data_IF_262596132645
#
_entry.id   IF_262596132645
#
_cell.length_a   1.000
_cell.length_b   1.000
_cell.length_c   1.000
_cell.angle_alpha   90.00
_cell.angle_beta   90.00
_cell.angle_gamma   90.00
#
_symmetry.space_group_name_H-M   'P 1'
#
loop_
_entity.id
_entity.type
_entity.pdbx_description
1 polymer ?
#
# COMPACT_ATOMS: atom_id res chain seq x y z
N UNK A 1 17.45 28.65 1.08
CA UNK A 1 18.37 27.68 1.37
C UNK A 1 19.12 28.15 2.82
N UNK A 2 19.15 27.37 4.35
CA UNK A 2 19.32 27.54 5.45
C UNK A 2 20.80 27.49 5.10
N UNK A 3 21.93 27.56 5.77
CA UNK A 3 23.00 27.64 5.66
C UNK A 3 23.28 26.42 6.79
N UNK A 4 22.16 25.89 7.66
CA UNK A 4 22.14 24.99 8.55
C UNK A 4 21.54 23.38 7.42
N UNK A 5 20.76 23.78 7.07
CA UNK A 5 20.12 22.88 6.13
C UNK A 5 21.26 22.20 4.57
N UNK A 6 22.28 23.16 4.47
CA UNK A 6 23.20 23.19 3.46
C UNK A 6 24.32 22.34 3.68
N UNK A 7 24.71 22.29 5.26
CA UNK A 7 25.40 21.25 6.30
C UNK A 7 25.48 20.16 5.77
N UNK A 8 23.86 20.08 5.95
CA UNK A 8 22.79 18.60 6.70
C UNK A 8 23.47 18.00 5.33
N UNK A 9 22.12 18.50 4.58
CA UNK A 9 22.65 17.53 3.11
C UNK A 9 24.11 17.41 2.74
N UNK A 10 25.24 18.53 2.78
CA UNK A 10 26.30 17.73 2.44
C UNK A 10 26.98 16.47 3.18
N UNK A 11 26.71 16.64 4.81
CA UNK A 11 27.37 15.80 5.21
C UNK A 11 26.62 14.56 5.03
N UNK A 12 25.53 14.57 4.35
CA UNK A 12 24.73 13.23 4.02
C UNK A 12 25.35 12.51 2.64
N UNK A 13 25.14 14.13 1.54
CA UNK A 13 25.55 13.18 0.44
C UNK A 13 27.02 12.88 0.33
N UNK A 14 28.07 13.48 1.40
CA UNK A 14 29.65 12.41 1.72
C UNK A 14 29.37 10.79 2.30
N UNK A 15 28.30 10.84 3.19
CA UNK A 15 28.00 9.56 3.33
C UNK A 15 27.36 8.58 2.27
N UNK A 16 26.87 8.84 1.41
CA UNK A 16 26.32 8.26 0.51
C UNK A 16 27.50 8.00 -0.24
N UNK A 17 28.13 9.01 -0.82
CA UNK A 17 29.72 8.86 -1.65
C UNK A 17 30.29 7.52 -0.96
N UNK A 18 30.26 7.71 0.01
CA UNK A 18 31.35 6.84 0.71
C UNK A 18 30.83 4.88 1.11
N UNK A 19 29.50 5.06 0.25
CA UNK A 19 28.88 3.67 0.30
C UNK A 19 28.84 3.70 -1.43
N UNK A 20 29.17 4.64 -2.17
CA UNK A 20 29.21 3.80 -3.46
C UNK A 20 30.42 4.13 -3.78
N UNK A 21 31.43 3.89 -3.20
CA UNK A 21 32.68 3.82 -3.59
C UNK A 21 33.07 2.51 -3.23
N UNK A 22 32.65 1.79 -1.91
CA UNK A 22 32.52 0.28 -2.15
C UNK A 22 31.76 -0.32 -3.14
N UNK A 23 30.56 0.60 -4.26
CA UNK A 23 29.90 -0.84 -5.05
C UNK A 23 30.57 -0.51 -5.80
N UNK A 24 30.41 -1.44 -6.97
CA UNK A 24 30.34 -1.52 -8.31
C UNK A 24 30.00 -0.79 -9.39
N UNK A 25 30.81 -0.07 -10.09
CA UNK A 25 30.75 1.33 -10.89
C UNK A 25 29.37 1.42 -11.73
N UNK A 26 28.99 -0.33 -12.11
CA UNK A 26 27.85 -0.59 -12.80
C UNK A 26 26.56 -0.12 -11.89
N UNK A 27 26.19 -0.37 -10.79
CA UNK A 27 25.57 -0.11 -9.71
C UNK A 27 25.14 0.83 -8.60
N UNK A 28 26.25 1.70 -9.15
CA UNK A 28 26.51 3.00 -8.33
C UNK A 28 25.05 4.25 -8.83
N UNK A 29 24.83 4.34 -10.16
CA UNK A 29 23.89 5.06 -10.51
C UNK A 29 22.81 4.41 -9.80
N UNK A 30 21.89 3.19 -10.12
CA UNK A 30 20.82 2.94 -9.18
C UNK A 30 20.68 2.88 -8.12
N UNK A 31 21.77 2.48 -7.17
CA UNK A 31 22.14 2.82 -5.81
C UNK A 31 22.16 4.28 -5.59
N UNK A 32 22.45 4.91 -6.07
CA UNK A 32 22.47 6.04 -5.69
C UNK A 32 20.72 6.99 -5.98
N UNK A 33 20.38 6.73 -6.70
CA UNK A 33 18.84 6.76 -6.62
C UNK A 33 17.51 6.58 -6.19
N UNK A 34 18.15 4.81 -4.81
CA UNK A 34 17.34 4.57 -4.08
C UNK A 34 17.61 5.54 -2.60
N UNK A 35 18.89 5.81 -2.83
CA UNK A 35 19.68 7.05 -1.97
C UNK A 35 19.42 8.40 -1.56
N UNK A 36 18.99 8.88 -3.00
CA UNK A 36 18.47 9.85 -3.27
C UNK A 36 17.38 10.99 -2.41
N UNK A 37 16.63 10.02 -1.80
CA UNK A 37 15.33 10.30 -0.68
C UNK A 37 15.91 10.69 1.09
N UNK A 38 17.50 10.03 0.80
CA UNK A 38 18.28 10.48 1.89
C UNK A 38 18.74 11.70 2.34
N UNK A 39 19.01 12.17 0.81
CA UNK A 39 20.20 13.52 0.82
C UNK A 39 18.95 14.36 0.75
N UNK A 40 17.53 14.51 0.08
CA UNK A 40 16.89 15.28 -0.09
C UNK A 40 15.58 15.68 1.12
N UNK A 41 16.22 15.16 2.54
CA UNK A 41 14.66 14.99 3.48
C UNK A 41 14.98 16.62 3.88
N UNK A 42 13.18 16.96 3.10
CA UNK A 42 12.77 17.95 3.47
C UNK A 42 12.12 17.07 4.99
N UNK A 43 12.55 17.57 6.44
CA UNK A 43 11.58 17.30 7.13
C UNK A 43 10.12 16.43 7.30
N UNK A 44 10.33 14.97 7.91
CA UNK A 44 9.59 14.28 8.09
C UNK A 44 10.06 14.09 9.43
N UNK A 45 10.43 14.66 10.21
CA UNK A 45 10.68 14.62 11.71
C UNK A 45 8.78 14.95 12.61
N UNK A 46 8.13 14.52 13.25
CA UNK A 46 7.81 13.59 14.22
C UNK A 46 7.20 12.44 14.47
N UNK A 47 8.30 11.61 14.68
CA UNK A 47 7.76 10.23 15.00
C UNK A 47 6.85 10.82 16.88
N UNK A 48 6.01 10.86 16.78
CA UNK A 48 5.29 10.75 17.85
C UNK A 48 4.67 9.10 18.27
N UNK A 49 5.11 8.44 18.95
CA UNK A 49 4.12 7.45 19.41
C UNK A 49 2.78 7.28 19.35
N UNK A 50 1.90 7.29 18.61
CA UNK A 50 0.22 7.09 18.46
C UNK A 50 0.17 6.22 17.75
N UNK A 51 -0.88 5.60 18.19
CA UNK A 51 -2.01 5.23 17.43
C UNK A 51 -2.62 5.32 16.62
N UNK A 52 -3.15 4.92 15.42
CA UNK A 52 -4.00 5.60 14.21
C UNK A 52 -3.65 6.51 13.43
N UNK A 53 -3.83 6.12 11.93
CA UNK A 53 -4.15 6.90 10.56
C UNK A 53 -2.86 7.40 9.61
N UNK A 54 -2.00 5.80 9.01
CA UNK A 54 -1.43 6.34 7.94
C UNK A 54 -2.32 7.10 7.01
N UNK A 55 -2.14 8.58 6.48
CA UNK A 55 -1.92 9.60 5.59
C UNK A 55 -1.34 9.27 4.16
N UNK A 56 -2.16 9.01 3.22
CA UNK A 56 -2.87 10.77 1.90
C UNK A 56 -0.92 10.84 1.62
N UNK A 57 -1.09 9.51 0.36
CA UNK A 57 0.04 9.87 -0.63
C UNK A 57 -1.23 9.21 -1.63
N UNK A 58 -2.09 10.54 -2.35
CA UNK A 58 -3.17 10.09 -3.15
C UNK A 58 -2.69 9.36 -4.26
N UNK A 59 -3.35 8.16 -4.47
CA UNK A 59 -2.59 7.24 -5.07
C UNK A 59 -3.05 7.19 -6.65
N UNK A 60 -3.76 7.82 -6.87
CA UNK A 60 -4.61 8.07 -8.06
C UNK A 60 -3.75 7.81 -9.49
N UNK A 61 -2.47 7.57 -9.42
CA UNK A 61 -1.97 7.56 -10.80
C UNK A 61 -1.12 6.66 -10.39
N UNK A 62 -0.60 5.76 -9.09
CA UNK A 62 0.77 5.10 -8.71
C UNK A 62 0.15 3.27 -9.48
N UNK A 63 1.41 2.80 -10.13
CA UNK A 63 1.71 1.58 -10.58
C UNK A 63 1.29 0.63 -9.11
N UNK A 64 1.07 -0.82 -9.35
CA UNK A 64 0.92 -1.59 -9.06
C UNK A 64 1.70 -1.94 -7.91
N UNK A 65 3.06 -1.94 -8.42
CA UNK A 65 3.95 -2.33 -7.45
C UNK A 65 4.17 -1.10 -6.48
N UNK A 66 4.22 0.46 -6.78
CA UNK A 66 4.15 1.31 -6.22
C UNK A 66 3.59 1.12 -5.11
N UNK A 67 2.23 0.89 -5.58
CA UNK A 67 1.00 0.69 -4.37
C UNK A 67 1.76 -0.15 -3.34
N UNK A 68 1.31 -1.45 -3.60
CA UNK A 68 1.94 -2.90 -2.88
C UNK A 68 3.18 -2.26 -2.34
N UNK A 69 4.08 -2.35 -2.20
CA UNK A 69 5.36 -1.77 -1.73
C UNK A 69 5.48 -0.87 -1.01
N UNK A 70 4.73 0.24 -0.88
CA UNK A 70 4.28 1.08 0.24
C UNK A 70 3.77 0.56 1.39
N UNK A 71 3.20 -0.61 1.71
CA UNK A 71 3.01 -1.07 2.81
C UNK A 71 3.84 -2.16 3.25
N UNK A 72 3.40 -2.73 4.78
CA UNK A 72 4.76 -3.57 5.11
C UNK A 72 3.68 -5.01 5.03
N UNK A 73 4.11 -5.89 4.71
CA UNK A 73 3.95 -7.77 4.40
C UNK A 73 3.40 -8.62 5.65
N UNK A 74 4.15 -7.94 6.50
CA UNK A 74 4.30 -8.78 7.79
C UNK A 74 2.41 -9.34 8.21
N UNK A 75 1.80 -9.27 7.82
CA UNK A 75 0.66 -9.76 8.50
C UNK A 75 -0.10 -10.09 6.96
N UNK A 76 -0.88 -11.71 7.32
CA UNK A 76 -1.63 -11.67 6.32
C UNK A 76 -2.51 -11.55 5.81
N UNK A 77 -3.15 -11.21 7.18
CA UNK A 77 -4.59 -10.46 7.17
C UNK A 77 -4.83 -9.53 6.44
N UNK A 78 -3.71 -8.37 6.55
CA UNK A 78 -3.30 -7.19 6.51
C UNK A 78 -3.43 -6.84 4.84
N UNK A 79 -2.51 -8.17 4.53
CA UNK A 79 -2.12 -8.34 3.14
C UNK A 79 -3.94 -8.09 2.05
N UNK A 80 -4.63 -9.47 2.85
CA UNK A 80 -5.88 -9.39 2.16
C UNK A 80 -6.88 -8.13 2.13
N UNK A 81 -6.53 -7.03 3.55
CA UNK A 81 -7.12 -6.07 3.14
C UNK A 81 -6.78 -4.94 2.56
N UNK A 82 -5.60 -5.42 2.05
CA UNK A 82 -4.38 -4.64 1.38
C UNK A 82 -5.06 -4.85 -0.11
N UNK A 83 -5.22 -6.16 -0.89
CA UNK A 83 -5.45 -6.77 -1.95
C UNK A 83 -7.65 -5.52 -1.89
N UNK A 84 -8.22 -5.82 -1.09
CA UNK A 84 -9.56 -5.87 -1.57
C UNK A 84 -9.41 -4.36 -1.60
N UNK A 85 -8.99 -3.46 -0.56
CA UNK A 85 -8.34 -1.90 -1.14
C UNK A 85 -7.97 -1.56 -2.13
N UNK A 86 -6.54 -2.47 -3.20
CA UNK A 86 -6.64 -2.55 -4.42
C UNK A 86 -8.25 -2.45 -5.54
N UNK A 87 -8.74 -3.69 -4.93
CA UNK A 87 -10.32 -3.90 -6.09
C UNK A 87 -10.88 -2.60 -5.30
N UNK A 88 -11.52 -2.19 -4.56
CA UNK A 88 -11.97 -0.75 -4.28
C UNK A 88 -11.00 0.59 -4.95
N UNK A 89 -9.99 0.79 -5.44
CA UNK A 89 -9.67 1.68 -6.19
C UNK A 89 -9.81 1.73 -7.32
N UNK A 90 -9.87 0.13 -8.36
CA UNK A 90 -10.33 0.08 -9.82
C UNK A 90 -11.53 0.12 -9.82
N UNK A 91 -12.24 -0.94 -9.10
CA UNK A 91 -13.63 -1.28 -9.21
C UNK A 91 -14.45 -0.46 -8.57
N UNK A 92 -13.91 -0.16 -7.44
CA UNK A 92 -15.10 0.63 -6.25
C UNK A 92 -16.11 -0.61 -5.56
N UNK A 93 -17.07 -0.25 -5.17
CA UNK A 93 -17.77 -0.74 -4.76
C UNK A 93 -18.27 -2.54 -5.16
N UNK A 94 -17.89 -2.72 -6.57
CA UNK A 94 -18.34 -4.21 -7.17
C UNK A 94 -17.74 -5.54 -6.29
N UNK A 95 -18.23 -6.19 -6.26
CA UNK A 95 -17.90 -7.37 -5.66
C UNK A 95 -16.78 -8.37 -5.98
N UNK A 96 -15.86 -8.41 -5.61
CA UNK A 96 -14.82 -9.44 -5.94
C UNK A 96 -15.18 -10.86 -5.40
N UNK A 97 -14.43 -11.94 -6.19
CA UNK A 97 -14.16 -13.61 -5.78
C UNK A 97 -12.76 -13.59 -4.44
N UNK A 98 -13.07 -14.76 -3.75
CA UNK A 98 -11.70 -14.99 -3.07
C UNK A 98 -10.72 -15.42 -3.91
N UNK A 99 -10.94 -15.93 -5.34
CA UNK A 99 -10.16 -16.40 -6.24
C UNK A 99 -9.48 -15.46 -6.56
N UNK A 100 -10.07 -14.20 -7.17
CA UNK A 100 -9.32 -13.01 -7.22
C UNK A 100 -8.08 -12.30 -6.92
N UNK A 101 -8.72 -12.36 -5.57
CA UNK A 101 -7.42 -12.31 -4.06
C UNK A 101 -6.96 -12.98 -4.15
N UNK A 102 -6.73 -14.41 -4.15
CA UNK A 102 -5.67 -15.48 -4.09
C UNK A 102 -4.71 -14.74 -5.69
N UNK A 103 -5.31 -15.01 -7.17
CA UNK A 103 -4.81 -14.23 -7.88
C UNK A 103 -3.52 -13.46 -7.75
N UNK A 104 -4.42 -12.31 -7.18
CA UNK A 104 -3.55 -11.34 -7.22
C UNK A 104 -2.16 -10.81 -6.05
N UNK A 105 -3.19 -11.51 -4.98
CA UNK A 105 -1.86 -12.05 -4.06
C UNK A 105 -0.47 -12.75 -4.99
N UNK A 106 -0.78 -13.99 -5.51
CA UNK A 106 0.43 -14.64 -6.25
C UNK A 106 0.96 -13.51 -7.35
N UNK A 107 0.03 -12.56 -8.26
CA UNK A 107 0.46 -11.88 -8.82
C UNK A 107 1.82 -10.90 -8.41
N UNK A 108 1.33 -9.99 -7.05
CA UNK A 108 2.26 -9.50 -6.43
C UNK A 108 2.75 -9.64 -5.36
N UNK A 109 2.96 -11.05 -5.66
CA UNK A 109 3.91 -11.85 -4.52
C UNK A 109 4.12 -11.63 -2.95
N UNK A 110 2.74 -11.15 -2.37
CA UNK A 110 2.36 -11.00 -0.90
C UNK A 110 1.90 -12.20 -0.67
N UNK A 111 1.80 -13.02 0.75
CA UNK A 111 1.33 -13.68 1.45
C UNK A 111 0.06 -13.42 2.19
N UNK A 112 -1.05 -13.92 1.87
CA UNK A 112 -2.57 -13.69 2.39
C UNK A 112 -2.63 -15.42 2.94
N UNK A 113 -3.72 -15.51 4.08
CA UNK A 113 -4.28 -16.18 4.71
C UNK A 113 -4.77 -17.46 3.95
N UNK A 114 -4.78 -18.47 4.69
CA UNK A 114 -4.90 -19.96 3.95
C UNK A 114 -6.77 -19.37 3.71
N UNK A 115 -7.45 -18.98 4.92
CA UNK A 115 -8.57 -18.78 4.97
C UNK A 115 -9.22 -17.34 4.90
N UNK A 116 -9.17 -16.25 4.07
CA UNK A 116 -9.03 -15.49 3.35
C UNK A 116 -11.06 -14.83 3.46
N UNK A 117 -11.96 -16.12 3.55
CA UNK A 117 -13.01 -15.72 3.69
C UNK A 117 -13.34 -15.47 5.32
N UNK A 118 -12.72 -16.01 6.14
CA UNK A 118 -12.44 -15.75 7.65
C UNK A 118 -12.05 -14.18 7.89
N UNK A 119 -10.96 -14.00 7.21
CA UNK A 119 -10.58 -12.61 7.44
C UNK A 119 -11.04 -11.31 7.02
N UNK A 120 -12.31 -11.60 5.65
CA UNK A 120 -12.95 -10.83 5.19
C UNK A 120 -14.26 -10.63 6.81
N UNK A 121 -15.25 -11.92 6.44
CA UNK A 121 -15.89 -11.88 7.81
C UNK A 121 -15.72 -11.05 8.98
N UNK A 122 -14.33 -11.38 9.42
CA UNK A 122 -13.67 -10.97 11.05
C UNK A 122 -13.54 -9.80 10.90
N UNK A 123 -13.62 -8.83 9.90
CA UNK A 123 -12.85 -7.51 9.82
C UNK A 123 -13.95 -6.47 9.89
N UNK A 124 -13.48 -6.26 11.19
CA UNK A 124 -14.19 -4.86 11.52
C UNK A 124 -13.46 -3.45 11.59
N UNK A 125 -13.83 -2.45 11.80
CA UNK A 125 -13.74 -1.27 12.06
C UNK A 125 -14.46 -0.69 13.13
N UNK A 126 -14.06 0.07 14.60
CA UNK A 126 -15.01 0.34 15.47
C UNK A 126 -16.85 -0.64 15.59
N UNK A 127 -16.27 -1.60 15.70
CA UNK A 127 -17.05 -2.70 15.98
C UNK A 127 -18.17 -2.83 14.31
N UNK A 128 -18.15 -2.23 13.43
CA UNK A 128 -18.73 -2.62 11.87
C UNK A 128 -17.88 -3.18 11.18
N UNK A 129 -18.75 -4.24 10.63
CA UNK A 129 -18.00 -5.52 9.20
C UNK A 129 -17.30 -4.45 8.22
N UNK A 130 -16.21 -4.44 7.47
CA UNK A 130 -15.42 -4.16 6.34
C UNK A 130 -16.42 -4.34 5.13
N UNK A 131 -16.42 -5.66 5.36
CA UNK A 131 -17.22 -6.63 4.15
C UNK A 131 -18.44 -7.68 4.39
N UNK A 132 -19.25 -7.34 3.37
CA UNK A 132 -20.44 -7.88 3.24
C UNK A 132 -20.72 -8.87 1.82
N UNK A 133 -20.96 -10.66 2.24
CA UNK A 133 -21.26 -11.35 1.20
C UNK A 133 -22.05 -10.79 0.10
N UNK A 134 -21.66 -11.05 -0.92
CA UNK A 134 -21.90 -10.53 -2.37
C UNK A 134 -22.87 -11.43 -3.38
N UNK A 135 -22.50 -13.15 -2.71
CA UNK A 135 -23.01 -14.66 -3.64
C UNK A 135 -22.29 -15.59 -3.01
N UNK A 136 -21.98 -16.59 -3.39
CA UNK A 136 -20.95 -17.67 -3.08
C UNK A 136 -19.86 -17.06 -3.54
N UNK A 137 -18.90 -17.00 -2.44
CA UNK A 137 -17.43 -17.05 -2.43
C UNK A 137 -17.41 -15.44 -2.71
N UNK A 138 -17.72 -14.22 -2.96
CA UNK A 138 -17.55 -13.28 -3.63
C UNK A 138 -18.14 -12.54 -2.31
N UNK A 139 -17.48 -11.17 -2.43
CA UNK A 139 -17.21 -10.02 -1.02
C UNK A 139 -17.57 -8.65 -1.30
N UNK A 140 -18.00 -8.00 -0.79
CA UNK A 140 -18.06 -6.43 -1.40
C UNK A 140 -17.86 -5.66 0.08
N UNK A 141 -17.09 -4.48 -0.04
CA UNK A 141 -17.16 -3.37 1.03
C UNK A 141 -18.21 -2.59 1.45
N UNK A 142 -18.58 -2.46 2.78
CA UNK A 142 -19.83 -1.80 2.79
C UNK A 142 -19.59 -0.39 3.37
N UNK A 143 -20.69 0.37 3.71
CA UNK A 143 -20.25 1.55 3.33
C UNK A 143 -19.30 2.06 4.63
N UNK A 144 -18.85 1.24 5.59
CA UNK A 144 -18.38 1.31 6.48
C UNK A 144 -16.69 0.56 5.98
N UNK A 145 -17.35 -0.36 5.41
CA UNK A 145 -15.57 -0.58 4.92
C UNK A 145 -15.35 0.20 3.67
N UNK A 146 -15.63 0.88 2.99
CA UNK A 146 -15.67 1.93 2.09
C UNK A 146 -14.63 3.03 3.08
N UNK A 147 -15.50 3.64 3.50
CA UNK A 147 -14.76 5.23 4.24
C UNK A 147 -13.44 4.09 4.86
N UNK A 148 -13.39 3.10 5.71
CA UNK A 148 -12.00 2.32 6.23
C UNK A 148 -10.94 2.79 5.42
N UNK A 149 -11.46 1.82 3.99
CA UNK A 149 -10.60 1.72 3.20
C UNK A 149 -9.75 3.21 2.43
N UNK A 150 -10.47 3.80 2.26
CA UNK A 150 -10.25 5.09 2.09
C UNK A 150 -9.35 5.76 2.64
N UNK A 151 -9.67 5.39 4.06
CA UNK A 151 -9.32 6.26 5.10
C UNK A 151 -7.70 5.58 5.86
N UNK A 152 -7.64 4.25 5.36
CA UNK A 152 -6.61 3.66 5.65
C UNK A 152 -4.99 3.46 4.82
N UNK A 153 -5.79 3.26 3.75
CA UNK A 153 -4.88 3.05 2.34
C UNK A 153 -5.19 4.40 1.63
N UNK A 154 -5.62 4.92 1.81
CA UNK A 154 -5.69 6.71 1.50
C UNK A 154 -6.09 6.41 -0.06
N UNK A 155 -6.62 5.76 -0.19
CA UNK A 155 -7.15 5.28 -1.94
C UNK A 155 -8.51 6.23 -2.66
N UNK A 156 -8.56 6.54 -3.56
CA UNK A 156 -9.95 6.63 -3.56
C UNK A 156 -10.60 5.95 -4.56
N UNK A 157 -12.17 6.27 -4.80
CA UNK A 157 -13.19 4.95 -5.36
C UNK A 157 -13.24 4.85 -6.70
N UNK A 158 -12.87 3.72 -7.12
CA UNK A 158 -12.70 3.31 -8.63
C UNK A 158 -14.23 3.47 -9.14
N UNK A 159 -14.01 3.35 -10.99
CA UNK A 159 -15.19 3.66 -11.41
C UNK A 159 -14.95 2.22 -12.62
N UNK A 160 -14.22 1.84 -12.80
CA UNK A 160 -14.02 0.47 -13.55
C UNK A 160 -15.57 -0.61 -13.38
N UNK A 161 -16.11 -0.57 -13.85
CA UNK A 161 -17.16 -1.81 -13.82
C UNK A 161 -16.26 -3.03 -14.84
N UNK A 162 -16.36 -4.56 -13.84
CA UNK A 162 -16.64 -5.30 -13.75
C UNK A 162 -17.25 -6.05 -15.00
N UNK A 163 -16.66 -6.36 -16.14
CA UNK A 163 -17.42 -6.54 -17.12
C UNK A 163 -17.70 -8.52 -16.50
N UNK A 164 -19.07 -8.58 -15.92
CA UNK A 164 -19.33 -9.93 -15.36
C UNK A 164 -19.17 -10.84 -16.77
N UNK A 165 -18.18 -11.93 -16.69
CA UNK A 165 -17.65 -12.60 -17.53
C UNK A 165 -18.79 -14.00 -17.06
N UNK A 166 -20.26 -13.48 -17.76
CA UNK A 166 -21.31 -14.21 -17.67
C UNK A 166 -21.47 -15.11 -19.13
N UNK A 167 -20.50 -16.31 -19.50
CA UNK A 167 -20.55 -17.05 -20.63
C UNK A 167 -20.38 -18.51 -19.43
#
# INVERSE_FOLDING_TARGET
MDDKEFKTRSSRLEQVAKVLEKLPAEVRSEAFELLKGYVTEHSSETRTKSKETKGGRDSAGQSEEEFFGAFEHDKPADNAKLIAAWFYREYGAEPFSLDEVRTKADDVGITIPARVDMTFQAAKDKGKKLFARAGTGKFKPTVHGEANLKTTYSIKKGTKKRTDGSE
#
